data_IF_415046132938
#
_entry.id   IF_415046132938
#
_cell.length_a   1.000
_cell.length_b   1.000
_cell.length_c   1.000
_cell.angle_alpha   90.00
_cell.angle_beta   90.00
_cell.angle_gamma   90.00
#
_symmetry.space_group_name_H-M   'P 1'
#
loop_
_entity.id
_entity.type
_entity.pdbx_description
1 polymer ?
#
# COMPACT_ATOMS: atom_id res chain seq x y z
N UNK A 1 -36.31 -18.55 -0.20
CA UNK A 1 -35.07 -18.02 -0.90
C UNK A 1 -35.18 -17.22 -1.60
N UNK A 2 -34.46 -16.96 -2.73
CA UNK A 2 -34.53 -15.85 -3.87
C UNK A 2 -35.39 -15.18 -4.48
N UNK A 3 -36.06 -16.26 -4.66
CA UNK A 3 -37.27 -16.11 -5.98
C UNK A 3 -38.33 -15.65 -4.97
N UNK A 4 -38.46 -15.85 -3.33
CA UNK A 4 -39.06 -15.36 -2.56
C UNK A 4 -39.25 -13.97 -2.33
N UNK A 5 -37.94 -13.22 -2.28
CA UNK A 5 -37.45 -12.49 -2.11
C UNK A 5 -37.60 -11.29 -3.72
N UNK A 6 -38.07 -12.11 -4.42
CA UNK A 6 -38.45 -11.38 -5.80
C UNK A 6 -37.15 -11.11 -6.66
N UNK A 7 -36.17 -11.97 -6.59
CA UNK A 7 -35.09 -11.70 -6.96
C UNK A 7 -35.07 -12.59 -8.53
N UNK A 8 -34.52 -12.69 -9.19
CA UNK A 8 -34.50 -12.99 -10.40
C UNK A 8 -32.83 -13.50 -11.50
N UNK A 9 -32.59 -14.75 -12.20
CA UNK A 9 -31.40 -14.99 -11.99
C UNK A 9 -31.06 -14.30 -13.45
N UNK A 10 -29.55 -14.00 -13.59
CA UNK A 10 -28.37 -14.33 -12.65
C UNK A 10 -28.21 -13.28 -11.35
N UNK A 11 -27.76 -13.67 -10.32
CA UNK A 11 -27.64 -13.35 -9.38
C UNK A 11 -25.88 -13.23 -9.04
N UNK A 12 -25.82 -12.51 -8.23
CA UNK A 12 -24.25 -12.44 -7.76
C UNK A 12 -24.22 -12.01 -5.96
N UNK A 13 -24.02 -13.20 -5.49
CA UNK A 13 -23.92 -13.68 -4.22
C UNK A 13 -22.61 -13.38 -3.27
N UNK A 14 -22.43 -12.33 -2.93
CA UNK A 14 -21.61 -11.81 -1.58
C UNK A 14 -21.64 -12.81 -0.06
N UNK A 15 -20.57 -12.95 0.36
CA UNK A 15 -20.53 -14.06 1.38
C UNK A 15 -19.92 -12.89 2.47
N UNK A 16 -20.02 -11.99 3.10
CA UNK A 16 -19.39 -11.46 3.84
C UNK A 16 -18.64 -12.21 5.03
N UNK A 17 -19.11 -13.24 5.58
CA UNK A 17 -18.32 -13.88 6.69
C UNK A 17 -17.35 -14.84 6.12
N UNK A 18 -16.85 -14.82 5.16
CA UNK A 18 -15.97 -15.40 3.99
C UNK A 18 -14.68 -14.58 4.47
N UNK A 19 -14.93 -12.92 3.88
CA UNK A 19 -13.73 -12.50 3.44
C UNK A 19 -13.33 -11.92 5.03
N UNK A 20 -14.29 -11.90 5.97
CA UNK A 20 -13.97 -11.71 7.66
C UNK A 20 -13.45 -13.20 8.16
N UNK A 21 -13.56 -13.97 7.67
CA UNK A 21 -12.81 -14.94 8.40
C UNK A 21 -11.58 -15.84 7.46
N UNK A 22 -11.28 -14.74 6.32
CA UNK A 22 -9.93 -14.82 5.91
C UNK A 22 -8.87 -13.69 6.19
N UNK A 23 -9.44 -12.64 6.15
CA UNK A 23 -8.24 -11.54 6.73
C UNK A 23 -8.08 -11.96 8.22
N UNK A 24 -8.86 -12.51 9.28
CA UNK A 24 -8.70 -13.22 10.48
C UNK A 24 -7.47 -14.11 10.39
N UNK A 25 -7.69 -15.22 9.57
CA UNK A 25 -6.88 -16.32 9.45
C UNK A 25 -5.72 -15.92 8.97
N UNK A 26 -5.42 -14.96 7.83
CA UNK A 26 -4.11 -14.06 7.51
C UNK A 26 -3.28 -13.66 8.47
N UNK A 27 -4.09 -12.95 9.36
CA UNK A 27 -3.48 -12.59 10.49
C UNK A 27 -3.01 -13.10 11.66
N UNK A 28 -3.75 -14.73 11.66
CA UNK A 28 -3.37 -15.14 13.29
C UNK A 28 -2.27 -16.51 12.70
N UNK A 29 -1.74 -16.55 11.19
CA UNK A 29 -0.97 -17.53 10.69
C UNK A 29 -0.02 -16.58 10.39
N UNK A 30 0.53 -15.13 10.45
CA UNK A 30 1.68 -14.74 10.43
C UNK A 30 1.69 -14.25 11.99
N UNK A 31 1.01 -14.04 12.86
CA UNK A 31 1.47 -13.66 14.68
C UNK A 31 1.78 -15.64 15.09
N UNK A 32 1.13 -16.63 14.66
CA UNK A 32 1.74 -17.84 14.91
C UNK A 32 3.24 -17.73 14.70
N UNK A 33 3.38 -17.19 13.18
CA UNK A 33 5.16 -17.82 12.75
C UNK A 33 5.94 -16.53 13.83
N UNK A 34 5.43 -15.35 13.48
CA UNK A 34 6.03 -14.53 14.47
C UNK A 34 6.21 -14.80 15.54
N UNK A 35 5.71 -15.63 16.45
CA UNK A 35 5.94 -15.83 17.87
C UNK A 35 6.89 -17.12 17.62
N UNK A 36 6.36 -18.53 16.94
CA UNK A 36 6.95 -19.63 16.51
C UNK A 36 8.45 -19.16 16.29
N UNK A 37 9.16 -17.80 15.11
CA UNK A 37 10.22 -17.97 15.28
C UNK A 37 11.22 -17.04 15.72
N UNK A 38 10.37 -15.97 16.50
CA UNK A 38 10.61 -15.04 17.81
C UNK A 38 10.83 -13.92 17.26
N UNK A 39 10.38 -13.29 16.30
CA UNK A 39 10.52 -12.49 14.90
C UNK A 39 10.04 -10.96 15.82
N UNK A 40 10.45 -10.06 16.25
CA UNK A 40 10.44 -8.62 16.84
C UNK A 40 9.56 -8.02 15.97
N UNK A 41 9.08 -8.14 15.11
CA UNK A 41 8.21 -7.32 14.32
C UNK A 41 6.92 -7.49 14.51
N UNK A 42 5.95 -6.42 13.72
CA UNK A 42 4.74 -7.02 13.36
C UNK A 42 4.30 -7.31 11.82
N UNK A 43 3.42 -8.30 11.73
CA UNK A 43 2.70 -8.04 10.71
C UNK A 43 1.52 -6.92 10.54
N UNK A 44 1.60 -5.96 9.46
CA UNK A 44 0.50 -5.86 9.10
C UNK A 44 -0.06 -5.63 7.47
N UNK A 45 -1.05 -6.24 7.50
CA UNK A 45 -2.07 -6.27 6.01
C UNK A 45 -2.65 -4.95 5.01
N UNK A 46 -1.93 -5.05 4.11
CA UNK A 46 -2.60 -4.06 3.14
C UNK A 46 -3.20 -4.28 1.70
N UNK A 47 -4.42 -3.85 1.56
CA UNK A 47 -5.30 -4.49 0.52
C UNK A 47 -5.27 -3.62 -0.72
N UNK A 48 -4.94 -4.19 -1.77
CA UNK A 48 -4.67 -3.38 -2.95
C UNK A 48 -6.16 -3.07 -3.66
N UNK A 49 -6.76 -1.75 -3.46
CA UNK A 49 -7.97 -1.29 -4.36
C UNK A 49 -8.27 -1.89 -5.64
N UNK A 50 -6.74 -1.69 -6.45
CA UNK A 50 -7.31 -2.39 -7.78
C UNK A 50 -7.85 -3.74 -7.92
N UNK A 51 -7.20 -4.80 -7.22
CA UNK A 51 -8.26 -5.94 -7.29
C UNK A 51 -9.78 -6.37 -7.13
N UNK A 52 -10.30 -5.49 -6.45
CA UNK A 52 -11.22 -5.36 -6.03
C UNK A 52 -11.97 -3.48 -6.18
N UNK A 53 -12.47 -2.97 -6.46
CA UNK A 53 -12.27 -1.58 -5.86
C UNK A 53 -14.41 -1.22 -5.93
N UNK A 54 -14.88 -2.41 -6.15
CA UNK A 54 -16.23 -2.11 -5.41
C UNK A 54 -16.08 -1.81 -3.73
N UNK A 55 -17.15 -0.66 -3.71
CA UNK A 55 -17.24 -0.24 -2.21
C UNK A 55 -17.56 -1.19 -1.33
N UNK A 56 -18.92 -1.82 -1.24
CA UNK A 56 -18.96 -3.14 -0.35
C UNK A 56 -17.60 -3.85 0.02
N UNK A 57 -16.65 -4.06 -0.79
CA UNK A 57 -15.91 -5.37 -0.74
C UNK A 57 -14.94 -4.14 0.14
N UNK A 58 -14.47 -3.27 -0.20
CA UNK A 58 -13.15 -2.10 0.31
C UNK A 58 -13.66 -1.77 2.06
N UNK A 59 -15.05 -1.70 2.01
CA UNK A 59 -15.62 -1.14 2.97
C UNK A 59 -15.72 -2.06 4.38
N UNK A 60 -15.93 -3.34 3.61
CA UNK A 60 -15.84 -4.63 4.28
C UNK A 60 -14.32 -4.89 4.40
N UNK A 61 -13.28 -4.83 4.22
CA UNK A 61 -11.70 -4.92 4.18
C UNK A 61 -11.45 -4.39 5.41
N UNK A 62 -11.74 -3.22 5.04
CA UNK A 62 -11.70 -2.16 6.04
C UNK A 62 -12.35 -2.16 7.46
N UNK A 63 -13.49 -2.69 7.60
CA UNK A 63 -14.44 -3.01 8.52
C UNK A 63 -13.78 -4.45 9.29
N UNK A 64 -13.78 -5.21 8.65
CA UNK A 64 -13.05 -6.76 9.57
C UNK A 64 -11.52 -6.36 9.69
N UNK A 65 -10.71 -5.52 8.73
CA UNK A 65 -9.47 -5.39 8.96
C UNK A 65 -9.10 -4.13 10.37
N UNK A 66 -10.22 -3.56 10.62
CA UNK A 66 -9.84 -2.87 11.95
C UNK A 66 -8.73 -3.37 13.22
N UNK A 67 -9.77 -4.49 13.52
CA UNK A 67 -8.56 -5.28 15.02
C UNK A 67 -7.17 -5.58 14.16
N UNK A 68 -7.11 -5.29 13.27
CA UNK A 68 -5.41 -5.92 12.75
C UNK A 68 -4.90 -4.26 11.91
N UNK A 69 -5.53 -3.68 12.40
CA UNK A 69 -4.70 -1.86 11.46
C UNK A 69 -4.46 -2.78 9.99
N UNK A 70 -5.53 -3.56 9.47
CA UNK A 70 -5.18 -3.66 8.50
C UNK A 70 -5.37 -2.61 7.10
N UNK A 71 -4.75 -2.25 6.16
CA UNK A 71 -4.36 -0.53 5.64
C UNK A 71 -4.40 -0.99 3.75
N UNK A 72 -5.01 0.33 3.74
CA UNK A 72 -5.37 -0.28 1.84
C UNK A 72 -3.65 0.44 1.13
N UNK A 73 -3.53 -0.15 -0.76
CA UNK A 73 -2.94 0.23 -1.11
C UNK A 73 -3.58 1.08 -2.34
N UNK A 74 -2.93 1.99 -2.80
CA UNK A 74 -3.78 3.05 -4.26
C UNK A 74 -2.51 3.54 -4.82
N UNK A 75 -2.60 2.94 -6.20
CA UNK A 75 -1.77 3.58 -7.25
C UNK A 75 -2.52 4.49 -8.46
N UNK A 76 -3.47 4.99 -8.09
CA UNK A 76 -4.03 6.13 -8.90
C UNK A 76 -4.59 7.24 -7.66
N UNK A 77 -4.62 8.46 -8.29
CA UNK A 77 -5.59 9.45 -7.67
C UNK A 77 -6.99 8.87 -7.01
N UNK A 78 -7.66 8.62 -7.99
CA UNK A 78 -8.87 7.60 -7.87
C UNK A 78 -8.94 6.57 -6.43
N UNK A 79 -7.80 5.76 -6.89
CA UNK A 79 -8.13 4.91 -5.71
C UNK A 79 -7.60 5.06 -4.50
N UNK A 80 -6.59 6.37 -4.37
CA UNK A 80 -6.38 7.09 -3.46
C UNK A 80 -7.77 7.93 -2.72
N UNK A 81 -8.44 8.91 -3.28
CA UNK A 81 -9.70 9.54 -2.60
C UNK A 81 -10.99 8.30 -2.21
N UNK A 82 -10.50 7.21 -3.07
CA UNK A 82 -11.56 5.95 -2.26
C UNK A 82 -11.01 5.40 -1.30
N UNK A 83 -9.42 5.04 -0.65
CA UNK A 83 -9.17 5.22 0.32
C UNK A 83 -9.46 5.97 1.49
N UNK A 84 -8.72 7.05 1.00
CA UNK A 84 -9.15 7.94 2.11
C UNK A 84 -10.32 8.19 2.82
N UNK A 85 -11.66 7.69 1.98
CA UNK A 85 -13.21 8.04 2.40
C UNK A 85 -13.28 6.58 3.40
N UNK A 86 -12.27 5.39 3.20
CA UNK A 86 -12.44 4.01 4.12
C UNK A 86 -11.80 4.26 5.33
N UNK A 87 -10.20 4.77 5.35
CA UNK A 87 -9.57 5.11 6.53
C UNK A 87 -10.03 5.31 7.52
N UNK A 88 -10.09 5.19 8.78
CA UNK A 88 -10.57 5.36 9.78
C UNK A 88 -10.16 5.27 11.00
N UNK A 89 -8.73 4.27 10.64
CA UNK A 89 -7.63 3.76 11.69
C UNK A 89 -6.51 4.72 11.47
N UNK A 90 -6.01 5.40 12.43
CA UNK A 90 -4.95 6.17 12.52
C UNK A 90 -3.55 5.10 12.27
N UNK A 91 -3.84 4.03 13.11
CA UNK A 91 -2.71 3.03 12.97
C UNK A 91 -2.65 2.13 11.27
N UNK A 92 -3.81 1.94 10.73
CA UNK A 92 -3.31 1.58 9.23
C UNK A 92 -3.01 2.54 8.26
N UNK A 93 -2.21 1.79 7.65
CA UNK A 93 -1.11 2.14 6.36
C UNK A 93 -2.18 2.35 5.22
N UNK A 94 -2.13 3.92 4.28
CA UNK A 94 -2.01 3.72 3.34
C UNK A 94 -0.99 3.95 2.11
N UNK A 95 -0.86 2.97 1.66
CA UNK A 95 0.55 2.49 0.75
C UNK A 95 0.33 3.04 -0.68
N UNK A 96 0.70 4.19 -0.80
CA UNK A 96 1.02 5.01 -2.44
C UNK A 96 1.91 4.17 -3.27
N UNK A 97 1.61 3.32 -4.00
CA UNK A 97 2.17 2.88 -5.15
C UNK A 97 2.02 3.64 -6.55
N UNK A 98 3.05 3.18 -7.79
CA UNK A 98 2.37 4.17 -9.06
C UNK A 98 3.15 5.06 -9.14
N UNK A 99 2.67 5.67 -10.57
CA UNK A 99 3.29 6.52 -10.70
C UNK A 99 2.58 7.77 -10.17
N UNK A 100 3.34 8.69 -9.58
CA UNK A 100 2.95 10.08 -8.72
C UNK A 100 3.22 11.07 -9.54
N UNK A 101 2.37 12.10 -10.18
CA UNK A 101 2.25 13.81 -10.17
C UNK A 101 1.63 13.96 -8.74
N UNK A 102 1.61 15.23 -9.30
CA UNK A 102 2.01 16.68 -8.56
C UNK A 102 0.28 16.63 -7.45
N UNK A 103 -0.67 16.47 -8.17
CA UNK A 103 -2.11 16.42 -7.86
C UNK A 103 -1.76 15.22 -6.45
N UNK A 104 -1.38 13.74 -6.93
CA UNK A 104 -1.35 12.94 -5.83
C UNK A 104 -0.64 12.62 -5.11
N UNK A 105 0.57 13.36 -4.91
CA UNK A 105 1.04 13.69 -4.39
C UNK A 105 0.68 14.39 -3.13
N UNK A 106 -0.07 15.70 -3.47
CA UNK A 106 -0.87 16.50 -2.83
C UNK A 106 -1.77 15.94 -1.64
N UNK A 107 -2.40 14.88 -2.64
CA UNK A 107 -3.77 14.20 -2.02
C UNK A 107 -3.13 13.38 -0.79
N UNK A 108 -1.78 12.78 -0.93
CA UNK A 108 -1.64 11.93 0.05
C UNK A 108 -0.91 12.88 1.19
N UNK A 109 -0.30 14.07 0.57
CA UNK A 109 0.37 15.04 2.37
C UNK A 109 -1.19 15.39 3.07
N UNK A 110 -2.24 15.77 1.79
CA UNK A 110 -3.40 15.84 2.94
C UNK A 110 -3.73 15.00 4.06
N UNK A 111 -3.87 14.07 3.46
CA UNK A 111 -3.97 12.25 4.09
C UNK A 111 -3.23 12.59 5.16
N UNK A 112 -2.20 12.80 5.71
CA UNK A 112 -1.10 12.61 6.37
C UNK A 112 -1.82 14.09 7.55
N UNK A 113 -2.07 15.24 6.90
CA UNK A 113 -2.32 16.22 7.96
C UNK A 113 -4.14 15.71 8.34
N UNK A 114 -4.78 15.05 7.87
CA UNK A 114 -5.83 14.32 8.77
C UNK A 114 -5.10 13.30 9.29
N UNK A 115 -3.92 12.86 9.57
CA UNK A 115 -3.85 11.43 10.65
C UNK A 115 -3.62 10.45 9.89
N UNK A 116 -3.72 10.61 8.35
CA UNK A 116 -3.99 8.87 7.69
C UNK A 116 -2.40 8.57 7.42
N UNK A 117 -1.35 7.45 7.98
CA UNK A 117 -0.52 6.67 7.85
C UNK A 117 -0.08 6.75 6.06
N UNK A 118 -0.09 8.02 5.48
CA UNK A 118 0.14 7.44 4.43
C UNK A 118 1.78 7.67 3.40
N UNK A 119 1.92 6.59 2.98
CA UNK A 119 3.41 6.32 2.51
C UNK A 119 3.68 6.34 0.76
N UNK A 120 4.53 7.52 0.35
CA UNK A 120 4.76 7.09 -0.60
C UNK A 120 5.91 6.15 -1.17
N UNK A 121 5.75 5.21 -1.97
CA UNK A 121 6.83 4.36 -2.69
C UNK A 121 7.63 5.06 -3.58
N UNK A 122 8.34 5.43 -3.42
CA UNK A 122 9.53 5.75 -4.79
C UNK A 122 9.73 4.58 -5.94
N UNK A 123 8.75 4.83 -6.63
CA UNK A 123 9.12 3.58 -7.98
C UNK A 123 10.10 4.32 -9.32
N UNK A 124 10.40 5.37 -9.04
CA UNK A 124 11.31 6.15 -10.00
C UNK A 124 12.34 7.50 -9.38
N UNK A 125 13.74 7.62 -10.19
CA UNK A 125 14.48 8.29 -9.46
C UNK A 125 13.87 9.77 -9.22
N UNK A 126 12.86 10.79 -10.44
CA UNK A 126 12.40 11.79 -9.96
C UNK A 126 11.01 12.41 -9.35
N UNK A 127 10.84 10.91 -8.33
CA UNK A 127 9.73 10.79 -7.64
C UNK A 127 9.88 11.74 -6.51
N UNK A 128 11.30 11.55 -5.95
CA UNK A 128 11.75 12.17 -4.42
C UNK A 128 11.54 13.63 -4.61
N UNK A 129 12.42 14.19 -5.18
CA UNK A 129 12.36 15.99 -5.52
C UNK A 129 11.24 16.07 -5.70
N UNK A 130 9.89 15.73 -6.64
CA UNK A 130 8.76 16.57 -6.09
C UNK A 130 7.95 16.07 -5.05
N UNK A 131 8.53 15.04 -4.26
CA UNK A 131 7.42 14.60 -2.90
C UNK A 131 8.00 15.88 -2.27
N UNK A 132 9.63 15.88 -2.08
CA UNK A 132 10.20 16.88 -1.14
C UNK A 132 9.27 18.69 -1.29
N UNK A 133 9.82 18.73 -2.60
CA UNK A 133 9.08 20.18 -2.96
C UNK A 133 7.55 20.71 -2.62
N UNK A 134 6.69 19.22 -2.80
CA UNK A 134 5.23 19.60 -2.24
C UNK A 134 4.98 19.91 -0.60
N UNK A 135 5.98 18.16 -0.31
CA UNK A 135 6.01 18.51 1.23
C UNK A 135 6.65 19.57 2.09
N UNK A 136 7.51 20.72 1.66
CA UNK A 136 7.85 21.79 1.92
C UNK A 136 6.70 22.67 1.48
N UNK A 137 6.41 22.89 0.31
CA UNK A 137 5.25 24.03 -0.01
C UNK A 137 3.80 23.66 0.95
N UNK A 138 3.56 22.22 1.34
CA UNK A 138 2.26 22.26 1.89
C UNK A 138 2.96 22.33 3.86
N UNK A 139 4.11 22.16 4.35
CA UNK A 139 4.76 22.07 5.38
C UNK A 139 4.46 20.75 6.40
N UNK A 140 4.10 19.64 5.44
CA UNK A 140 4.19 18.55 5.96
C UNK A 140 5.17 17.36 5.84
N UNK A 141 5.23 16.47 6.91
CA UNK A 141 6.59 15.80 7.23
C UNK A 141 6.68 14.29 5.80
N UNK A 142 6.53 14.00 5.14
CA UNK A 142 6.32 12.85 3.89
C UNK A 142 6.86 11.72 5.10
N UNK A 143 5.98 10.33 4.79
CA UNK A 143 6.37 9.08 4.96
C UNK A 143 6.91 8.49 4.13
N UNK A 144 8.29 7.89 3.36
CA UNK A 144 8.75 7.78 2.31
C UNK A 144 8.73 5.91 2.44
N UNK A 145 8.86 5.37 1.41
CA UNK A 145 9.17 4.12 1.32
C UNK A 145 9.99 4.01 -0.19
N UNK A 146 11.28 2.88 -0.48
CA UNK A 146 11.60 2.55 -1.64
C UNK A 146 11.14 1.37 -2.21
N UNK A 147 10.99 1.01 -3.45
CA UNK A 147 10.88 -0.18 -4.08
C UNK A 147 12.23 -0.46 -4.82
N UNK A 148 12.53 -1.47 -3.98
CA UNK A 148 13.82 -2.02 -4.62
C UNK A 148 13.62 -3.01 -5.87
N UNK A 149 14.25 -2.98 -6.87
CA UNK A 149 14.42 -4.12 -8.31
C UNK A 149 15.05 -5.51 -7.60
N UNK A 150 14.43 -6.24 -7.64
CA UNK A 150 15.15 -7.77 -7.64
C UNK A 150 16.01 -7.93 -8.29
N UNK A 151 16.93 -8.56 -8.67
CA UNK A 151 17.59 -9.44 -9.55
C UNK A 151 17.33 -10.69 -9.63
N UNK A 152 16.65 -11.73 -8.51
CA UNK A 152 16.34 -12.58 -8.61
C UNK A 152 15.26 -12.70 -9.69
N UNK A 153 15.04 -13.69 -10.35
CA UNK A 153 13.76 -13.76 -11.71
C UNK A 153 13.39 -14.75 -10.52
N UNK A 154 11.94 -14.40 -10.29
CA UNK A 154 10.74 -15.30 -9.30
C UNK A 154 10.44 -16.14 -10.54
N UNK A 155 10.42 -17.00 -10.63
CA UNK A 155 9.51 -18.21 -11.69
C UNK A 155 8.05 -17.99 -11.87
N UNK A 156 7.61 -17.75 -12.56
CA UNK A 156 6.15 -17.33 -13.07
C UNK A 156 6.02 -16.90 -14.52
N UNK A 157 4.33 -16.91 -15.03
CA UNK A 157 4.03 -15.87 -15.92
C UNK A 157 4.55 -14.64 -15.81
N UNK A 158 5.06 -13.86 -14.79
CA UNK A 158 5.09 -12.43 -14.70
C UNK A 158 6.95 -12.35 -14.37
N UNK A 159 7.86 -13.00 -14.95
CA UNK A 159 9.05 -13.62 -15.23
C UNK A 159 9.53 -12.05 -16.50
N UNK A 160 8.88 -11.44 -16.81
CA UNK A 160 9.20 -10.52 -18.09
C UNK A 160 9.10 -9.09 -16.92
N UNK A 161 8.37 -8.79 -15.57
CA UNK A 161 7.76 -7.87 -15.20
C UNK A 161 9.26 -7.81 -14.07
N UNK A 162 10.22 -8.57 -13.45
CA UNK A 162 11.01 -8.31 -12.89
C UNK A 162 12.20 -7.98 -13.43
N UNK A 163 13.37 -7.96 -12.09
CA UNK A 163 14.58 -7.81 -11.93
C UNK A 163 15.28 -6.34 -12.52
N UNK A 164 15.79 -6.00 -13.65
CA UNK A 164 16.59 -4.71 -13.89
C UNK A 164 16.31 -4.07 -15.02
N UNK A 165 14.95 -4.87 -15.76
CA UNK A 165 14.20 -4.27 -16.77
C UNK A 165 13.06 -4.00 -16.44
N UNK A 166 11.96 -3.94 -15.21
CA UNK A 166 11.02 -3.74 -14.31
C UNK A 166 10.98 -2.63 -14.69
N UNK A 167 10.10 -1.56 -14.96
CA UNK A 167 9.83 -0.24 -15.22
C UNK A 167 9.49 0.64 -14.00
N UNK A 168 9.35 -0.53 -13.20
CA UNK A 168 9.08 0.39 -11.82
C UNK A 168 10.14 -0.17 -10.54
N UNK A 169 10.42 0.42 -9.24
CA UNK A 169 11.73 0.30 -8.75
C UNK A 169 13.11 0.63 -9.25
N UNK A 170 13.95 0.59 -7.91
CA UNK A 170 15.20 1.79 -7.89
C UNK A 170 16.40 0.61 -8.05
N UNK A 171 17.25 1.18 -8.83
CA UNK A 171 17.96 -0.27 -8.63
C UNK A 171 19.11 0.06 -7.28
N UNK A 172 20.20 -0.64 -6.94
CA UNK A 172 21.00 0.09 -5.84
C UNK A 172 21.90 1.16 -6.20
N UNK A 173 22.09 1.29 -6.97
CA UNK A 173 22.82 3.33 -7.25
C UNK A 173 22.12 3.85 -6.77
N UNK A 174 20.70 3.92 -7.25
CA UNK A 174 19.61 5.07 -7.27
C UNK A 174 18.70 4.82 -5.73
N UNK A 175 18.98 3.99 -5.40
CA UNK A 175 18.60 3.50 -3.83
C UNK A 175 19.41 4.40 -2.72
N UNK A 176 20.71 4.16 -3.42
CA UNK A 176 22.06 5.16 -2.23
C UNK A 176 22.00 6.36 -2.70
N UNK A 177 21.54 7.07 -4.13
CA UNK A 177 21.49 8.36 -4.04
C UNK A 177 19.85 8.66 -3.46
N UNK A 178 18.97 8.23 -2.88
CA UNK A 178 17.88 8.60 -2.34
C UNK A 178 18.46 8.90 -1.11
N UNK A 179 18.99 7.75 -0.98
CA UNK A 179 19.56 7.60 0.76
C UNK A 179 20.37 9.02 0.99
N UNK A 180 21.32 9.96 0.09
CA UNK A 180 22.26 10.58 0.51
C UNK A 180 21.23 12.01 -0.12
N UNK A 181 20.50 11.83 -0.91
CA UNK A 181 19.71 13.04 -0.91
C UNK A 181 18.94 13.67 0.39
N UNK A 182 18.48 12.19 0.92
CA UNK A 182 17.27 12.70 2.43
C UNK A 182 18.12 12.45 3.49
N UNK A 183 19.74 12.36 3.21
CA UNK A 183 20.69 12.80 4.29
C UNK A 183 21.02 13.90 4.33
N UNK A 184 21.47 14.55 3.04
CA UNK A 184 21.45 16.23 2.91
C UNK A 184 20.46 17.25 3.28
N UNK A 185 19.45 16.58 2.66
CA UNK A 185 18.19 17.25 3.33
C UNK A 185 17.87 17.21 4.71
N UNK A 186 18.55 16.48 5.58
CA UNK A 186 17.95 15.80 7.12
C UNK A 186 16.41 15.42 6.93
N UNK A 187 16.57 14.64 6.66
CA UNK A 187 15.26 14.06 6.24
C UNK A 187 15.55 12.42 5.86
N UNK A 188 16.69 12.17 6.49
CA UNK A 188 16.65 10.41 6.19
C UNK A 188 15.60 9.72 7.17
N UNK A 189 15.01 10.20 8.41
CA UNK A 189 13.60 9.53 9.02
C UNK A 189 12.69 9.90 8.25
N UNK A 190 12.77 10.16 7.32
CA UNK A 190 11.11 9.77 6.70
C UNK A 190 11.20 8.76 6.22
N UNK A 191 12.18 8.17 5.55
CA UNK A 191 12.15 7.06 4.66
C UNK A 191 12.10 6.00 5.86
N UNK A 192 11.07 5.16 5.95
CA UNK A 192 10.94 4.27 6.73
C UNK A 192 10.18 2.48 6.25
N UNK A 193 9.88 2.66 4.76
CA UNK A 193 9.55 1.44 4.27
C UNK A 193 10.79 0.71 3.46
N UNK A 194 11.03 -0.46 2.80
CA UNK A 194 11.65 -1.07 2.19
C UNK A 194 10.55 -2.04 1.54
N UNK A 195 10.61 -1.82 0.16
CA UNK A 195 9.58 -2.52 -0.95
C UNK A 195 9.99 -3.32 -2.03
N UNK A 196 9.56 -4.70 -1.98
CA UNK A 196 9.72 -4.84 -3.59
C UNK A 196 8.62 -5.99 -3.87
N UNK A 197 8.49 -6.19 -5.42
CA UNK A 197 7.54 -7.21 -5.68
C UNK A 197 7.70 -8.08 -6.21
N UNK A 198 7.68 -9.16 -5.81
CA UNK A 198 7.76 -10.38 -5.59
C UNK A 198 7.03 -11.74 -7.18
N UNK A 199 6.03 -10.51 -7.43
CA UNK A 199 4.94 -10.93 -8.48
C UNK A 199 4.55 -11.99 -8.49
N UNK A 200 3.40 -12.62 -8.97
CA UNK A 200 2.54 -14.23 -8.59
C UNK A 200 2.39 -14.93 -9.96
#
# INVERSE_FOLDING_TARGET
GLHERGMEMPVLLRIENILASRIKLLHERFAAAIREFGYRGEYRGVYPIKVNQQEQVVENIVKYGAPYHHGLEAGSKAELIAAMSFLTDPEAFLICNGYKDEEFIDLGLYALKMGIQCVFVLESPGELALILERAKALQVKPILGVRIKLSAQAGGHWAESGGDRSVFGLNAAQVIDVVDQLRAAGMLDCLKLLHYHLGS
#
